data_IF_456797688630
#
_entry.id   IF_456797688630
#
_cell.length_a   1.000
_cell.length_b   1.000
_cell.length_c   1.000
_cell.angle_alpha   90.00
_cell.angle_beta   90.00
_cell.angle_gamma   90.00
#
_symmetry.space_group_name_H-M   'P 1'
#
loop_
_entity.id
_entity.type
_entity.pdbx_description
1 polymer ?
#
# COMPACT_ATOMS: atom_id res chain seq x y z
N UNK A 1 23.46 8.01 7.61
CA UNK A 1 23.45 6.90 6.73
C UNK A 1 22.55 5.82 7.33
N UNK A 2 21.64 5.03 6.67
CA UNK A 2 21.04 4.14 6.60
C UNK A 2 21.44 3.14 6.79
N UNK A 3 21.38 1.54 8.00
CA UNK A 3 22.26 0.42 7.72
C UNK A 3 21.27 -0.31 7.16
N UNK A 4 22.02 -1.34 6.02
CA UNK A 4 22.05 -1.91 5.22
C UNK A 4 20.33 -3.25 5.65
N UNK A 5 20.51 -3.35 7.07
CA UNK A 5 19.60 -4.51 7.70
C UNK A 5 18.38 -3.28 7.80
N UNK A 6 18.17 -2.04 7.96
CA UNK A 6 17.06 -1.22 8.04
C UNK A 6 16.24 -0.83 6.49
N UNK A 7 17.24 -0.46 5.71
CA UNK A 7 17.05 -0.20 4.42
C UNK A 7 16.19 -1.52 3.54
N UNK A 8 16.74 -3.27 3.83
CA UNK A 8 16.26 -3.90 3.29
C UNK A 8 14.31 -4.26 4.06
N UNK A 9 14.52 -3.96 5.60
CA UNK A 9 13.51 -4.16 6.29
C UNK A 9 12.48 -3.03 6.04
N UNK A 10 12.47 -2.03 5.43
CA UNK A 10 11.71 -0.77 5.24
C UNK A 10 11.18 -0.87 3.58
N UNK A 11 12.22 -1.52 2.73
CA UNK A 11 11.91 -2.13 1.17
C UNK A 11 10.64 -3.57 1.43
N UNK A 12 11.03 -4.07 2.85
CA UNK A 12 10.05 -5.16 2.16
C UNK A 12 8.74 -4.58 3.35
N UNK A 13 8.98 -3.79 3.78
CA UNK A 13 7.63 -2.64 4.28
C UNK A 13 6.94 -2.52 3.05
N UNK A 14 7.32 -1.76 2.24
CA UNK A 14 7.16 -1.02 0.93
C UNK A 14 6.51 -2.15 0.29
N UNK A 15 7.24 -3.22 0.04
CA UNK A 15 6.39 -4.20 -0.55
C UNK A 15 5.07 -4.69 -0.53
N UNK A 16 4.90 -4.72 1.21
CA UNK A 16 3.96 -5.60 2.00
C UNK A 16 2.97 -4.50 1.36
N UNK A 17 3.10 -2.98 1.79
CA UNK A 17 2.17 -2.08 1.73
C UNK A 17 1.42 -1.96 0.56
N UNK A 18 2.22 -2.18 -0.84
CA UNK A 18 1.78 -2.52 -2.01
C UNK A 18 1.03 -3.26 -2.55
N UNK A 19 1.18 -5.01 -2.03
CA UNK A 19 0.78 -5.83 -1.59
C UNK A 19 -0.59 -6.20 -1.21
N UNK A 20 -0.99 -4.97 -0.19
CA UNK A 20 -2.24 -5.06 0.12
C UNK A 20 -2.51 -3.86 -0.77
N UNK A 21 -2.09 -2.90 -1.27
CA UNK A 21 -2.98 -2.10 -1.97
C UNK A 21 -3.80 -2.34 -3.05
N UNK A 22 -2.95 -3.47 -3.67
CA UNK A 22 -3.54 -4.60 -4.91
C UNK A 22 -4.07 -5.37 -4.37
N UNK A 23 -4.46 -5.97 -3.76
CA UNK A 23 -5.41 -7.02 -2.66
C UNK A 23 -6.54 -6.24 -2.75
N UNK A 24 -6.73 -5.15 -2.19
CA UNK A 24 -7.93 -3.94 -1.91
C UNK A 24 -8.49 -3.38 -2.84
N UNK A 25 -7.65 -3.43 -3.97
CA UNK A 25 -8.11 -3.08 -5.29
C UNK A 25 -8.90 -4.09 -5.81
N UNK A 26 -8.16 -5.13 -6.02
CA UNK A 26 -8.87 -6.34 -6.67
C UNK A 26 -10.49 -6.54 -6.04
N UNK A 27 -10.47 -6.91 -4.88
CA UNK A 27 -11.74 -7.16 -3.94
C UNK A 27 -12.81 -5.85 -4.30
N UNK A 28 -11.97 -4.61 -4.23
CA UNK A 28 -13.13 -3.68 -5.13
C UNK A 28 -13.86 -4.07 -6.30
N UNK A 29 -12.90 -4.09 -7.13
CA UNK A 29 -13.57 -4.50 -8.59
C UNK A 29 -14.58 -5.90 -8.41
N UNK A 30 -14.50 -7.06 -7.76
CA UNK A 30 -15.22 -7.52 -7.51
C UNK A 30 -16.79 -7.52 -6.83
N UNK A 31 -16.36 -6.63 -5.81
CA UNK A 31 -17.66 -6.23 -4.35
C UNK A 31 -18.62 -5.02 -5.69
N UNK A 32 -17.62 -4.63 -6.70
CA UNK A 32 -18.18 -3.47 -7.69
C UNK A 32 -19.04 -4.27 -8.49
N UNK A 33 -18.78 -5.84 -8.97
CA UNK A 33 -19.41 -6.61 -10.17
C UNK A 33 -20.66 -7.27 -9.45
N UNK A 34 -20.53 -7.34 -8.16
CA UNK A 34 -21.26 -8.32 -7.17
C UNK A 34 -22.84 -6.97 -6.59
N UNK A 35 -22.62 -5.74 -6.94
CA UNK A 35 -23.72 -4.67 -6.18
C UNK A 35 -23.00 -4.23 -5.51
N UNK A 36 -22.19 -4.20 -4.22
CA UNK A 36 -21.92 -3.72 -3.25
C UNK A 36 -21.09 -2.90 -3.09
N UNK A 37 -22.06 -1.43 -3.90
CA UNK A 37 -20.97 -0.28 -4.36
C UNK A 37 -20.14 0.29 -3.04
N UNK A 38 -20.65 0.28 -1.51
CA UNK A 38 -20.72 0.97 -0.48
C UNK A 38 -18.93 0.06 0.16
N UNK A 39 -18.94 -1.08 -0.61
CA UNK A 39 -17.86 -1.70 0.19
C UNK A 39 -17.10 -1.95 -1.18
N UNK A 40 -16.97 -1.60 -2.42
CA UNK A 40 -16.19 -1.46 -3.27
C UNK A 40 -15.65 -0.08 -3.33
N UNK A 41 -16.56 1.10 -2.86
CA UNK A 41 -15.50 2.32 -2.40
C UNK A 41 -14.50 2.29 -1.11
N UNK A 42 -15.07 1.83 -0.06
CA UNK A 42 -14.09 1.58 0.97
C UNK A 42 -13.14 0.93 0.88
N UNK A 43 -13.14 -0.27 0.22
CA UNK A 43 -11.66 -1.01 -0.54
C UNK A 43 -10.81 -0.02 -1.20
N UNK A 44 -11.28 0.71 -2.02
CA UNK A 44 -10.62 1.47 -3.12
C UNK A 44 -9.70 2.76 -1.96
N UNK A 45 -10.42 3.26 -1.08
CA UNK A 45 -9.86 3.90 -0.40
C UNK A 45 -8.48 3.48 0.36
N UNK A 46 -9.39 2.38 0.87
CA UNK A 46 -8.18 1.60 1.71
C UNK A 46 -6.79 0.97 0.95
N UNK A 47 -7.02 0.70 -0.13
CA UNK A 47 -6.00 0.48 -1.38
C UNK A 47 -5.22 2.26 -1.25
N UNK A 48 -5.76 3.34 -1.76
CA UNK A 48 -5.01 4.40 -1.73
C UNK A 48 -4.09 4.96 -0.47
N UNK A 49 -4.73 4.50 0.60
CA UNK A 49 -3.84 4.51 1.69
C UNK A 49 -2.70 3.73 2.09
N UNK A 50 -2.46 2.59 2.09
CA UNK A 50 -1.90 1.64 1.30
C UNK A 50 -0.31 1.82 0.66
N UNK A 51 -0.66 2.81 -0.47
CA UNK A 51 -0.41 3.10 -1.44
C UNK A 51 0.65 4.70 -0.69
N UNK A 52 -0.51 5.65 -0.29
CA UNK A 52 0.14 6.67 0.56
C UNK A 52 1.41 5.99 1.57
N UNK A 53 1.39 5.42 2.31
CA UNK A 53 2.21 4.65 3.12
C UNK A 53 3.40 4.34 2.63
N UNK A 54 3.26 3.62 1.53
CA UNK A 54 4.82 2.86 0.64
C UNK A 54 5.11 4.43 0.49
N UNK A 55 4.92 5.45 -0.38
CA UNK A 55 5.26 6.22 -0.38
C UNK A 55 5.60 7.00 0.57
N UNK A 56 5.12 7.44 1.97
CA UNK A 56 6.17 7.81 2.67
C UNK A 56 6.98 7.43 3.30
N UNK A 57 7.18 5.82 3.35
CA UNK A 57 8.27 4.94 4.11
C UNK A 57 9.87 5.46 2.80
N UNK A 58 8.97 5.52 1.75
CA UNK A 58 10.12 5.64 0.09
C UNK A 58 10.48 7.01 0.47
N UNK A 59 9.65 7.81 0.58
CA UNK A 59 10.30 8.97 0.92
C UNK A 59 11.46 9.58 2.51
N UNK A 60 11.05 8.84 3.30
CA UNK A 60 11.65 8.86 4.05
C UNK A 60 12.85 8.28 4.24
N UNK A 61 13.00 6.79 3.61
CA UNK A 61 14.33 6.26 2.77
C UNK A 61 15.19 7.45 1.89
N UNK A 62 14.93 8.38 0.75
CA UNK A 62 15.39 8.50 -0.04
C UNK A 62 16.03 9.86 0.85
N UNK A 63 15.45 10.43 1.77
CA UNK A 63 15.83 11.73 3.08
C UNK A 63 17.03 11.39 3.94
N UNK A 64 17.27 10.01 4.18
CA UNK A 64 18.05 9.53 5.06
C UNK A 64 19.50 8.87 4.43
N UNK A 65 19.48 9.01 3.27
CA UNK A 65 20.90 8.48 1.85
C UNK A 65 21.47 9.97 2.18
#
# INVERSE_FOLDING_TARGET
MMTEKLQKALNEQITAELWSANLYLSMSFFLLREGYEGFAHWMRKQSAEEIKHANEIAEYMVNRQ
#
